data_IF_714254502255
#
_entry.id   IF_714254502255
#
_cell.length_a   1.000
_cell.length_b   1.000
_cell.length_c   1.000
_cell.angle_alpha   90.00
_cell.angle_beta   90.00
_cell.angle_gamma   90.00
#
_symmetry.space_group_name_H-M   'P 1'
#
loop_
_entity.id
_entity.type
_entity.pdbx_description
1 polymer ?
#
# COMPACT_ATOMS: atom_id res chain seq x y z
N UNK A 1 11.52 -11.71 -21.44
CA UNK A 1 11.80 -11.61 -19.60
C UNK A 1 12.87 -10.33 -19.69
N UNK A 2 12.74 -9.61 -18.79
CA UNK A 2 13.48 -8.48 -18.39
C UNK A 2 14.07 -8.48 -17.09
N UNK A 3 15.39 -8.03 -16.60
CA UNK A 3 16.10 -8.32 -15.27
C UNK A 3 16.26 -6.55 -15.43
N UNK A 4 14.73 -5.92 -14.64
CA UNK A 4 14.77 -4.51 -14.07
C UNK A 4 15.74 -3.97 -13.27
N UNK A 5 16.82 -4.52 -12.83
CA UNK A 5 18.36 -4.58 -12.25
C UNK A 5 19.44 -3.57 -13.52
N UNK A 6 19.02 -4.09 -14.75
CA UNK A 6 19.75 -3.78 -15.83
C UNK A 6 19.30 -3.11 -16.67
N UNK A 7 17.84 -2.86 -17.03
CA UNK A 7 16.93 -2.52 -17.51
C UNK A 7 15.69 -2.18 -17.23
N UNK A 8 15.73 -0.16 -17.25
CA UNK A 8 14.23 0.35 -16.83
C UNK A 8 13.20 -0.36 -17.38
N UNK A 9 12.00 -0.38 -16.53
CA UNK A 9 10.75 -0.47 -16.75
C UNK A 9 10.45 0.21 -17.83
N UNK A 10 10.60 1.69 -17.83
CA UNK A 10 10.87 2.36 -19.37
C UNK A 10 10.79 2.01 -20.47
N UNK A 11 12.23 1.40 -20.48
CA UNK A 11 13.02 1.08 -21.37
C UNK A 11 12.41 -0.26 -22.27
N UNK A 12 12.07 -1.76 -21.09
CA UNK A 12 11.55 -2.64 -21.09
C UNK A 12 10.32 -2.74 -21.69
N UNK A 13 9.46 -1.27 -21.75
CA UNK A 13 7.67 -0.88 -21.84
C UNK A 13 7.50 -0.63 -23.18
N UNK A 14 9.30 -0.15 -23.29
CA UNK A 14 9.07 0.33 -25.19
C UNK A 14 8.26 -0.61 -26.03
N UNK A 15 8.76 -1.98 -26.12
CA UNK A 15 8.27 -3.02 -26.65
C UNK A 15 6.74 -3.03 -26.97
N UNK A 16 5.88 -3.09 -26.27
CA UNK A 16 4.60 -2.79 -25.46
C UNK A 16 4.32 -2.10 -26.97
N UNK A 17 4.73 -0.84 -27.26
CA UNK A 17 4.81 -0.25 -28.41
C UNK A 17 4.97 -0.67 -29.99
N UNK A 18 5.35 -2.06 -30.10
CA UNK A 18 5.94 -2.44 -31.15
C UNK A 18 4.98 -4.07 -31.48
N UNK A 19 3.98 -4.53 -30.39
CA UNK A 19 2.96 -4.83 -30.64
C UNK A 19 1.34 -4.77 -30.44
N UNK A 20 0.56 -5.61 -30.91
CA UNK A 20 -0.86 -5.39 -31.59
C UNK A 20 -1.52 -4.25 -29.92
N UNK A 21 -2.28 -3.20 -31.00
CA UNK A 21 -2.98 -2.75 -29.90
C UNK A 21 -3.69 -3.47 -28.66
N UNK A 22 -4.16 -2.79 -27.25
CA UNK A 22 -4.76 -3.62 -26.05
C UNK A 22 -4.82 -5.20 -26.04
N UNK A 23 -3.78 -5.63 -26.53
CA UNK A 23 -3.40 -7.02 -26.31
C UNK A 23 -2.43 -7.37 -25.27
N UNK A 24 -1.48 -6.13 -25.12
CA UNK A 24 -0.33 -6.34 -23.88
C UNK A 24 -0.84 -7.10 -22.30
N UNK A 25 -0.09 -8.51 -22.15
CA UNK A 25 -0.45 -8.45 -20.95
C UNK A 25 1.27 -8.74 -20.04
N UNK A 26 1.71 -8.17 -18.91
CA UNK A 26 3.16 -8.51 -18.42
C UNK A 26 2.99 -8.95 -16.89
N UNK A 27 3.87 -9.69 -16.80
CA UNK A 27 3.75 -10.29 -15.56
C UNK A 27 5.06 -9.68 -15.02
N UNK A 28 4.99 -8.96 -14.01
CA UNK A 28 5.89 -8.27 -12.77
C UNK A 28 6.18 -9.17 -11.93
N UNK A 29 7.41 -9.70 -11.54
CA UNK A 29 7.82 -10.55 -10.61
C UNK A 29 8.14 -9.99 -9.44
N UNK A 30 7.97 -9.44 -8.77
CA UNK A 30 8.74 -8.82 -7.63
C UNK A 30 7.71 -8.50 -6.18
N UNK A 31 8.01 -7.88 -5.29
CA UNK A 31 6.64 -6.87 -4.41
C UNK A 31 6.10 -5.89 -4.69
N UNK A 32 5.46 -5.37 -3.96
CA UNK A 32 4.70 -3.62 -4.03
C UNK A 32 5.54 -2.84 -5.00
N UNK A 33 6.96 -2.86 -4.02
CA UNK A 33 7.65 -1.51 -4.60
C UNK A 33 7.99 -1.83 -6.13
N UNK A 34 8.46 -3.12 -6.64
CA UNK A 34 8.63 -3.47 -7.76
C UNK A 34 7.82 -3.09 -8.74
N UNK A 35 6.34 -3.36 -8.46
CA UNK A 35 4.89 -3.23 -9.35
C UNK A 35 4.91 -2.02 -9.81
N UNK A 36 4.87 -1.40 -8.57
CA UNK A 36 4.71 0.96 -8.36
C UNK A 36 5.92 1.26 -9.15
N UNK A 37 7.06 0.73 -9.26
CA UNK A 37 7.96 1.39 -10.64
C UNK A 37 7.59 1.04 -11.59
N UNK A 38 6.80 -0.51 -11.94
CA UNK A 38 6.65 -0.78 -13.13
C UNK A 38 5.38 0.09 -13.80
N UNK A 39 4.51 0.61 -12.74
CA UNK A 39 3.32 0.95 -12.99
C UNK A 39 2.87 2.22 -12.90
N UNK A 40 4.70 3.47 -12.66
CA UNK A 40 5.20 4.60 -12.41
C UNK A 40 5.69 4.81 -14.14
N UNK A 41 6.25 3.73 -14.50
CA UNK A 41 6.50 3.83 -16.16
C UNK A 41 5.28 3.42 -17.39
N UNK A 42 4.48 3.15 -16.73
CA UNK A 42 3.30 3.00 -17.64
C UNK A 42 2.42 4.30 -17.73
N UNK A 43 2.06 5.07 -16.21
CA UNK A 43 2.08 6.44 -16.40
C UNK A 43 3.12 7.40 -17.08
N UNK A 44 4.01 6.72 -17.29
CA UNK A 44 4.90 7.97 -18.39
C UNK A 44 4.64 7.48 -19.58
N UNK A 45 3.88 6.46 -20.19
CA UNK A 45 3.69 6.32 -21.34
C UNK A 45 2.85 6.77 -21.64
N UNK A 46 1.52 7.13 -20.66
CA UNK A 46 0.28 7.71 -20.98
C UNK A 46 0.85 9.39 -21.06
N UNK A 47 1.46 9.67 -20.48
CA UNK A 47 1.97 11.02 -20.65
C UNK A 47 2.88 11.14 -22.08
N UNK A 48 2.81 10.28 -22.53
CA UNK A 48 4.08 10.33 -23.81
C UNK A 48 2.92 10.11 -25.48
N UNK A 49 1.17 10.15 -24.65
CA UNK A 49 0.40 9.48 -26.27
C UNK A 49 0.26 8.17 -26.50
N UNK A 50 0.67 6.99 -25.76
CA UNK A 50 1.00 5.95 -25.94
C UNK A 50 -0.29 5.24 -25.43
N UNK A 51 -1.17 5.32 -24.91
CA UNK A 51 -2.01 4.59 -24.30
C UNK A 51 -3.30 3.51 -24.81
N UNK A 52 -2.98 3.38 -26.50
CA UNK A 52 -3.34 2.58 -26.79
C UNK A 52 -2.64 1.51 -26.79
N UNK A 53 -0.75 1.49 -26.20
CA UNK A 53 -0.11 -0.23 -26.15
C UNK A 53 0.41 0.05 -24.47
N UNK A 54 -0.26 0.46 -23.35
CA UNK A 54 -0.88 0.01 -21.86
C UNK A 54 -0.80 -1.57 -21.80
N UNK A 55 0.25 -2.22 -21.52
CA UNK A 55 0.15 -3.53 -20.75
C UNK A 55 -1.45 -3.25 -19.66
N UNK A 56 -1.74 -4.74 -19.93
CA UNK A 56 -3.00 -5.14 -17.97
C UNK A 56 -1.60 -5.87 -17.96
N UNK A 57 -1.04 -5.65 -16.05
CA UNK A 57 -0.01 -6.07 -15.32
C UNK A 57 -0.57 -6.95 -14.66
N UNK A 58 -0.59 -7.99 -14.68
CA UNK A 58 0.08 -9.10 -13.29
C UNK A 58 1.39 -9.34 -12.37
N UNK A 59 0.87 -10.39 -10.94
CA UNK A 59 1.55 -9.92 -10.60
C UNK A 59 2.01 -11.34 -9.88
N UNK A 60 3.80 -11.57 -10.06
CA UNK A 60 4.21 -12.93 -9.23
C UNK A 60 4.72 -12.09 -7.88
N UNK A 61 4.12 -12.23 -6.69
CA UNK A 61 4.72 -12.05 -5.43
C UNK A 61 5.78 -12.88 -4.96
N UNK A 62 6.74 -12.16 -5.41
CA UNK A 62 8.20 -12.64 -4.62
C UNK A 62 8.40 -11.31 -3.56
N UNK A 63 7.89 -10.74 -3.28
CA UNK A 63 7.97 -9.47 -2.20
C UNK A 63 7.90 -10.17 -0.62
N UNK A 64 7.89 -9.61 0.26
CA UNK A 64 7.34 -10.02 2.01
C UNK A 64 6.09 -9.28 2.10
N UNK A 65 5.60 -8.14 1.92
CA UNK A 65 4.01 -8.15 2.14
C UNK A 65 2.91 -8.54 1.29
N UNK A 66 3.13 -8.02 -0.38
CA UNK A 66 2.50 -8.39 -1.05
C UNK A 66 1.00 -7.76 -1.00
N UNK A 67 0.51 -7.05 -0.33
CA UNK A 67 -0.92 -6.91 0.03
C UNK A 67 -1.37 -6.77 -1.45
N UNK A 68 -0.73 -6.09 -2.84
CA UNK A 68 -1.24 -5.38 -4.18
C UNK A 68 -1.87 -7.17 -4.69
N UNK A 69 -1.09 -7.84 -4.81
CA UNK A 69 -1.09 -9.33 -4.95
C UNK A 69 -2.20 -10.05 -4.20
N UNK A 70 -2.36 -10.02 -3.30
CA UNK A 70 -3.08 -10.13 -2.46
C UNK A 70 -5.01 -9.64 -2.59
N UNK A 71 -4.57 -8.76 -2.98
CA UNK A 71 -5.73 -7.93 -3.27
C UNK A 71 -6.66 -8.51 -4.82
N UNK A 72 -5.44 -8.36 -5.54
CA UNK A 72 -5.61 -8.82 -7.12
C UNK A 72 -5.69 -10.56 -7.41
N UNK A 73 -5.56 -11.18 -6.77
CA UNK A 73 -5.92 -12.45 -6.13
C UNK A 73 -4.54 -13.80 -6.54
N UNK A 74 -3.40 -12.82 -6.65
CA UNK A 74 -2.45 -13.49 -6.92
C UNK A 74 -1.36 -14.39 -6.20
N UNK A 75 -1.76 -14.25 -4.44
CA UNK A 75 -1.70 -14.44 -3.32
C UNK A 75 -0.34 -13.62 -2.72
N UNK A 76 0.00 -14.59 -1.71
CA UNK A 76 0.87 -13.73 -0.38
C UNK A 76 2.59 -13.77 -0.60
N UNK A 77 2.39 -14.60 -1.85
CA UNK A 77 3.83 -15.22 -2.24
C UNK A 77 4.06 -16.72 -2.63
N UNK A 78 5.18 -16.47 -3.53
CA UNK A 78 5.31 -17.49 -4.49
C UNK A 78 6.58 -18.24 -4.40
N UNK A 79 6.68 -19.64 -3.27
CA UNK A 79 7.75 -20.41 -3.19
C UNK A 79 8.65 -21.26 -4.36
N UNK A 80 8.16 -21.28 -5.53
CA UNK A 80 8.35 -22.53 -6.57
C UNK A 80 7.73 -23.49 -6.55
N UNK A 81 6.34 -23.79 -6.38
CA UNK A 81 5.29 -24.54 -5.88
C UNK A 81 4.81 -24.75 -7.20
N UNK A 82 4.81 -23.52 -8.13
CA UNK A 82 3.47 -23.45 -9.17
C UNK A 82 4.60 -23.29 -10.25
N UNK A 83 4.47 -24.55 -11.18
CA UNK A 83 5.07 -24.04 -12.54
C UNK A 83 5.19 -23.02 -13.40
N UNK A 84 6.09 -23.12 -13.91
CA UNK A 84 5.99 -21.35 -14.88
C UNK A 84 5.05 -21.76 -16.31
N UNK A 85 4.64 -22.95 -16.57
CA UNK A 85 3.83 -22.84 -17.72
C UNK A 85 2.31 -22.54 -16.73
N UNK A 86 2.13 -23.11 -15.80
CA UNK A 86 0.68 -22.69 -14.87
C UNK A 86 0.64 -21.51 -14.48
N UNK A 87 1.99 -20.65 -14.35
CA UNK A 87 1.55 -19.30 -14.09
C UNK A 87 1.23 -18.43 -15.52
N UNK A 88 1.71 -18.80 -16.74
CA UNK A 88 1.37 -18.56 -17.64
C UNK A 88 -0.17 -18.80 -18.50
N UNK A 89 -0.72 -19.53 -18.35
CA UNK A 89 -1.67 -19.64 -18.52
C UNK A 89 -2.57 -19.19 -17.72
N UNK A 90 -2.40 -18.97 -16.06
CA UNK A 90 -3.52 -17.97 -15.35
C UNK A 90 -3.14 -16.54 -15.47
N UNK A 91 -2.16 -16.10 -16.22
CA UNK A 91 -1.91 -14.89 -16.79
C UNK A 91 -2.65 -14.58 -18.06
N UNK A 92 -2.69 -15.51 -18.97
CA UNK A 92 -3.59 -15.90 -20.44
C UNK A 92 -5.17 -15.44 -19.85
N UNK A 93 -5.69 -16.09 -18.64
CA UNK A 93 -6.62 -16.64 -18.42
C UNK A 93 -7.39 -15.54 -17.64
N UNK A 94 -6.41 -14.75 -17.00
CA UNK A 94 -6.92 -13.62 -15.34
C UNK A 94 -8.02 -12.38 -16.50
N UNK A 95 -8.90 -12.02 -15.58
CA UNK A 95 -9.63 -11.17 -16.07
C UNK A 95 -8.67 -9.56 -15.66
N UNK A 96 -9.40 -8.55 -16.74
CA UNK A 96 -9.01 -7.12 -16.92
C UNK A 96 -9.34 -6.55 -15.40
N UNK A 97 -9.02 -5.54 -14.78
CA UNK A 97 -9.90 -4.82 -13.65
C UNK A 97 -9.06 -3.47 -13.81
N UNK A 98 -9.75 -2.33 -13.44
CA UNK A 98 -8.69 -1.09 -12.85
C UNK A 98 -8.39 -0.75 -11.75
N UNK A 99 -7.56 -0.72 -11.37
CA UNK A 99 -6.85 -0.35 -9.81
C UNK A 99 -6.77 1.45 -9.64
N UNK A 100 -7.20 1.88 -8.69
CA UNK A 100 -7.26 3.27 -8.46
C UNK A 100 -5.82 3.61 -8.08
N UNK A 101 -5.29 4.56 -8.29
CA UNK A 101 -4.03 5.29 -8.03
C UNK A 101 -3.84 6.69 -7.77
N UNK A 102 -3.30 6.79 -6.55
CA UNK A 102 -3.56 7.97 -5.49
C UNK A 102 -2.33 9.10 -5.99
N UNK A 103 -2.47 10.53 -6.05
CA UNK A 103 -1.17 11.14 -5.56
C UNK A 103 -1.23 11.71 -4.33
N UNK A 104 0.13 11.48 -3.13
CA UNK A 104 0.25 12.23 -2.30
C UNK A 104 0.99 13.25 -1.90
N UNK A 105 0.16 14.49 -1.81
CA UNK A 105 1.29 15.46 -1.88
C UNK A 105 1.14 16.19 -0.60
N UNK A 106 2.62 16.73 0.03
CA UNK A 106 3.10 16.82 1.18
C UNK A 106 3.72 18.41 1.00
N UNK A 107 2.73 18.99 1.64
CA UNK A 107 3.24 20.70 1.48
C UNK A 107 3.87 21.17 3.02
N UNK A 108 4.87 21.72 3.17
CA UNK A 108 5.35 21.93 4.42
C UNK A 108 5.03 23.26 4.48
N UNK A 109 4.74 23.38 6.32
CA UNK A 109 4.70 24.94 6.80
C UNK A 109 5.83 25.48 7.45
N UNK A 110 6.21 26.66 6.44
CA UNK A 110 7.03 27.64 6.69
C UNK A 110 8.64 27.61 6.01
N UNK A 111 8.72 29.12 5.47
CA UNK A 111 9.55 30.04 4.90
C UNK A 111 9.61 30.18 3.66
N UNK A 112 8.68 30.84 2.81
CA UNK A 112 8.69 31.82 1.82
C UNK A 112 8.07 30.33 0.59
N UNK A 113 7.30 30.07 -0.20
CA UNK A 113 6.58 28.81 -1.12
C UNK A 113 7.59 28.84 -2.31
N UNK A 114 9.11 28.39 -1.83
CA UNK A 114 10.42 27.99 -2.54
C UNK A 114 10.08 26.48 -2.76
N UNK A 115 10.27 25.87 -1.54
CA UNK A 115 9.92 24.60 -1.44
C UNK A 115 9.17 24.20 -2.49
N UNK A 116 9.30 23.63 -3.46
CA UNK A 116 8.66 22.61 -4.09
C UNK A 116 7.84 21.29 -3.18
N UNK A 117 6.50 21.50 -3.30
CA UNK A 117 5.72 19.92 -2.77
C UNK A 117 6.62 18.88 -2.80
N UNK A 118 6.57 17.54 -1.60
CA UNK A 118 6.67 16.29 -2.10
C UNK A 118 5.70 15.76 -3.07
N UNK A 119 5.71 14.78 -3.94
CA UNK A 119 4.49 14.04 -4.62
C UNK A 119 5.17 12.79 -4.90
N UNK A 120 4.05 11.88 -4.45
CA UNK A 120 3.97 10.58 -4.16
C UNK A 120 3.22 9.99 -5.16
N UNK A 121 3.37 8.82 -5.69
CA UNK A 121 2.28 8.11 -6.10
C UNK A 121 2.04 6.65 -4.91
N UNK A 122 0.79 6.57 -4.87
CA UNK A 122 0.21 5.80 -4.01
C UNK A 122 -0.75 4.80 -4.28
N UNK A 123 -0.17 3.33 -4.42
CA UNK A 123 -0.75 1.80 -4.91
C UNK A 123 -1.64 1.06 -4.15
N UNK A 124 -0.94 1.21 -2.88
CA UNK A 124 -1.54 0.37 -1.42
C UNK A 124 -2.45 1.34 -0.48
N UNK A 125 -1.55 2.04 0.25
CA UNK A 125 -1.88 3.22 1.42
C UNK A 125 -0.71 4.17 2.19
N UNK A 126 -1.15 4.85 2.90
CA UNK A 126 -0.48 6.34 3.43
C UNK A 126 -0.86 5.73 4.62
N UNK A 127 0.46 6.54 5.44
CA UNK A 127 0.20 5.98 6.87
C UNK A 127 0.43 7.25 7.72
N UNK A 128 0.60 7.70 8.77
CA UNK A 128 1.11 8.72 9.86
C UNK A 128 0.90 7.50 11.16
N UNK A 129 1.93 8.09 11.92
CA UNK A 129 2.11 7.65 13.40
C UNK A 129 2.31 5.69 13.67
N UNK A 130 2.26 5.21 14.22
CA UNK A 130 2.71 4.03 14.46
C UNK A 130 3.27 2.94 13.52
N UNK A 131 2.08 2.29 12.47
CA UNK A 131 2.72 1.99 11.40
C UNK A 131 3.69 2.54 10.35
N UNK A 132 3.76 3.73 10.13
CA UNK A 132 4.84 4.61 9.62
C UNK A 132 6.51 4.54 10.69
N UNK A 133 5.87 4.36 11.48
CA UNK A 133 7.31 4.31 12.58
C UNK A 133 7.89 3.05 12.51
N UNK A 134 7.14 1.57 12.69
CA UNK A 134 7.47 0.48 12.26
C UNK A 134 8.60 0.31 10.59
N UNK A 135 7.48 1.15 9.78
CA UNK A 135 8.42 0.92 8.56
C UNK A 135 9.52 1.52 8.57
N UNK A 136 9.37 2.86 9.42
CA UNK A 136 10.63 3.55 9.57
C UNK A 136 12.42 3.11 10.38
N UNK A 137 11.57 2.18 11.68
CA UNK A 137 12.95 1.19 12.34
C UNK A 137 13.12 0.16 11.57
N UNK A 138 12.07 -0.45 10.55
CA UNK A 138 12.91 -1.83 9.40
C UNK A 138 13.88 -1.07 8.45
N UNK A 139 13.05 -0.20 7.86
CA UNK A 139 14.43 0.66 6.65
C UNK A 139 15.29 0.78 7.10
N UNK A 140 15.77 1.32 8.32
CA UNK A 140 16.95 1.78 8.86
C UNK A 140 17.79 0.59 9.72
N UNK A 141 16.87 -0.37 9.94
CA UNK A 141 17.46 -1.88 10.29
C UNK A 141 18.43 -2.53 9.16
N UNK A 142 17.16 -2.20 7.69
CA UNK A 142 17.43 -3.40 6.94
C UNK A 142 19.21 -2.38 6.15
N UNK A 143 18.89 -1.36 6.34
CA UNK A 143 20.04 -0.59 5.64
C UNK A 143 21.30 -0.97 6.34
N UNK A 144 21.39 -1.16 7.86
CA UNK A 144 22.51 -2.03 8.87
C UNK A 144 22.72 -2.93 8.41
N UNK A 145 22.02 -4.10 8.38
CA UNK A 145 22.00 -5.31 8.68
C UNK A 145 21.65 -6.09 7.61
N UNK A 146 21.76 -6.21 6.15
CA UNK A 146 21.09 -6.57 4.98
C UNK A 146 20.50 -8.01 5.32
N UNK A 147 21.67 -8.87 5.68
CA UNK A 147 21.87 -10.63 5.84
C UNK A 147 20.63 -10.82 6.59
N UNK A 148 19.79 -10.00 7.93
CA UNK A 148 19.33 -10.47 8.23
C UNK A 148 17.76 -10.48 7.90
N UNK A 149 17.61 -10.03 6.75
CA UNK A 149 16.17 -9.70 5.58
C UNK A 149 15.93 -9.92 4.46
N UNK A 150 16.92 -11.27 4.08
CA UNK A 150 16.82 -12.26 3.07
C UNK A 150 15.47 -13.03 3.31
N UNK A 151 14.97 -13.63 4.20
CA UNK A 151 13.72 -14.57 4.64
C UNK A 151 12.36 -13.62 4.78
N UNK A 152 11.66 -13.84 3.87
CA UNK A 152 10.16 -13.16 4.35
C UNK A 152 9.30 -13.84 5.61
N UNK A 153 9.84 -14.87 6.07
CA UNK A 153 9.20 -15.48 7.46
C UNK A 153 9.90 -14.50 8.10
N UNK A 154 11.28 -14.29 8.39
CA UNK A 154 12.04 -13.68 9.08
C UNK A 154 11.44 -11.96 9.02
N UNK A 155 11.39 -11.35 8.07
CA UNK A 155 10.82 -10.16 8.18
C UNK A 155 9.46 -9.96 8.66
N UNK A 156 8.72 -11.09 7.90
CA UNK A 156 6.97 -11.18 8.81
C UNK A 156 7.00 -10.78 10.44
N UNK A 157 8.10 -11.81 11.02
CA UNK A 157 8.01 -12.01 12.33
C UNK A 157 9.14 -10.63 13.03
N UNK A 158 10.16 -9.95 12.81
CA UNK A 158 10.48 -8.81 13.04
C UNK A 158 9.67 -7.75 12.90
N UNK A 159 8.61 -7.17 11.96
CA UNK A 159 7.65 -6.25 12.03
C UNK A 159 6.50 -6.75 12.85
N UNK A 160 6.64 -7.78 13.15
CA UNK A 160 5.36 -8.30 14.51
C UNK A 160 5.96 -8.08 15.56
N UNK A 161 7.23 -8.07 15.99
CA UNK A 161 7.91 -8.46 16.95
C UNK A 161 8.00 -6.88 16.98
N UNK A 162 8.29 -5.71 16.64
CA UNK A 162 8.32 -4.53 16.65
C UNK A 162 6.92 -3.66 17.29
N UNK A 163 6.29 -4.28 16.75
CA UNK A 163 4.34 -3.89 17.52
C UNK A 163 4.08 -4.16 18.53
N UNK A 164 5.30 -4.99 19.28
CA UNK A 164 4.90 -5.68 20.56
C UNK A 164 6.62 -4.94 21.68
N UNK A 165 7.77 -4.99 20.91
CA UNK A 165 8.65 -4.06 21.72
C UNK A 165 8.82 -2.68 22.15
N UNK A 166 8.11 -1.87 22.05
CA UNK A 166 7.93 -0.70 21.52
C UNK A 166 6.73 0.14 21.83
N UNK A 167 6.41 -0.48 23.64
CA UNK A 167 4.93 0.48 23.97
C UNK A 167 4.83 1.43 24.60
N UNK A 168 6.11 2.72 24.15
CA UNK A 168 6.87 3.66 24.39
C UNK A 168 7.12 4.46 23.66
N UNK A 169 6.48 4.94 22.59
CA UNK A 169 6.68 5.94 21.79
C UNK A 169 5.96 7.02 21.76
N UNK A 170 6.51 8.01 22.77
CA UNK A 170 6.23 8.99 23.18
C UNK A 170 5.61 10.11 21.80
N UNK A 171 6.48 10.02 20.73
CA UNK A 171 6.72 11.03 19.53
C UNK A 171 5.29 10.66 18.87
N UNK A 172 4.67 9.62 19.21
CA UNK A 172 3.24 9.41 18.36
C UNK A 172 1.70 9.56 19.16
N UNK A 173 2.29 9.87 20.74
CA UNK A 173 0.60 10.31 21.05
C UNK A 173 0.52 11.05 21.26
N UNK A 174 -1.08 11.82 21.35
CA UNK A 174 -2.32 12.51 21.28
C UNK A 174 -2.01 13.16 19.63
N UNK A 175 -1.88 12.39 18.72
CA UNK A 175 -2.44 12.28 17.65
C UNK A 175 -3.72 13.66 17.26
N UNK A 176 -4.62 13.17 18.04
CA UNK A 176 -5.48 14.21 18.06
C UNK A 176 -5.50 15.96 18.21
N UNK A 177 -4.15 15.80 19.04
CA UNK A 177 -3.87 17.51 19.57
C UNK A 177 -2.97 18.06 18.07
N UNK A 178 -2.13 16.72 17.47
CA UNK A 178 -1.30 17.33 16.32
C UNK A 178 -1.95 17.39 14.99
N UNK A 179 -2.98 16.72 14.46
CA UNK A 179 -3.38 16.58 13.22
C UNK A 179 -4.83 17.02 13.16
N UNK A 180 -5.02 17.68 12.58
CA UNK A 180 -6.18 17.92 11.60
C UNK A 180 -6.56 17.04 10.79
N UNK A 181 -7.97 16.18 10.69
CA UNK A 181 -8.16 15.24 9.16
C UNK A 181 -9.50 15.79 8.93
N UNK A 182 -9.54 15.41 7.20
CA UNK A 182 -10.67 16.29 6.89
C UNK A 182 -10.79 15.06 5.47
N UNK A 183 -12.20 14.71 5.19
CA UNK A 183 -12.89 13.79 4.35
C UNK A 183 -13.62 14.43 3.39
N UNK A 184 -13.25 14.87 2.33
CA UNK A 184 -14.13 15.57 1.40
C UNK A 184 -14.65 16.76 1.59
N UNK A 185 -13.36 17.99 2.32
CA UNK A 185 -13.37 18.66 2.42
C UNK A 185 -14.48 18.76 4.20
N UNK A 186 -14.79 18.08 4.69
CA UNK A 186 -15.68 17.83 6.24
C UNK A 186 -14.87 17.57 7.22
N UNK A 187 -14.71 18.26 8.51
CA UNK A 187 -13.92 18.10 9.32
C UNK A 187 -14.28 16.74 10.12
N UNK A 188 -12.96 16.25 10.37
CA UNK A 188 -13.44 14.79 11.32
C UNK A 188 -12.84 14.55 12.76
N UNK A 189 -13.50 14.46 13.58
CA UNK A 189 -13.40 14.79 14.63
C UNK A 189 -12.66 13.78 15.37
N UNK A 190 -11.67 13.43 15.27
CA UNK A 190 -10.52 12.69 15.92
C UNK A 190 -10.74 11.99 17.38
N UNK A 191 -11.01 10.79 18.27
CA UNK A 191 -10.99 10.15 19.06
C UNK A 191 -9.50 10.55 19.18
N UNK A 192 -8.99 9.36 20.36
CA UNK A 192 -7.51 9.44 21.31
C UNK A 192 -6.87 8.91 20.59
N UNK A 193 -5.98 9.07 19.37
CA UNK A 193 -5.13 7.97 18.13
C UNK A 193 -4.00 8.44 18.54
N UNK A 194 -3.05 7.34 17.87
CA UNK A 194 -1.54 7.62 17.64
C UNK A 194 -1.55 7.43 15.91
N UNK A 195 -1.76 6.80 15.17
CA UNK A 195 -1.64 6.70 13.87
C UNK A 195 -3.33 7.06 13.07
N UNK A 196 -3.22 7.15 11.83
CA UNK A 196 -4.39 7.24 10.67
C UNK A 196 -3.49 6.30 10.09
N UNK A 197 -4.21 5.56 9.02
CA UNK A 197 -3.86 4.50 8.00
C UNK A 197 -4.77 4.95 7.08
N UNK A 198 -4.98 5.32 5.27
CA UNK A 198 -5.35 5.42 4.28
C UNK A 198 -5.26 4.63 3.32
N UNK A 199 -6.07 3.85 2.97
CA UNK A 199 -6.11 2.40 2.18
C UNK A 199 -6.79 3.05 0.88
N UNK A 200 -5.82 2.48 -0.33
CA UNK A 200 -6.29 2.12 -1.38
C UNK A 200 -7.33 0.82 -1.65
N UNK A 201 -6.44 -0.23 -0.71
CA UNK A 201 -6.58 -1.85 -1.08
C UNK A 201 -7.12 -2.32 -0.09
N UNK A 202 -7.61 -3.73 -0.29
CA UNK A 202 -8.45 -4.71 1.08
C UNK A 202 -7.67 -4.90 1.56
N UNK A 203 -6.18 -5.10 1.39
CA UNK A 203 -5.09 -5.78 2.04
C UNK A 203 -4.28 -4.50 2.94
N UNK A 204 -3.23 -4.88 3.99
CA UNK A 204 -2.25 -4.03 4.34
C UNK A 204 -1.53 -4.88 5.70
N UNK A 205 0.00 -4.18 5.98
CA UNK A 205 0.35 -4.99 6.36
C UNK A 205 1.17 -6.36 6.35
N UNK A 206 0.68 -6.97 4.87
CA UNK A 206 1.81 -8.47 4.75
C UNK A 206 0.32 -9.01 5.00
N UNK A 207 -1.07 -9.31 4.85
CA UNK A 207 -2.18 -9.99 4.99
C UNK A 207 -3.77 -9.53 5.84
N UNK A 208 -3.57 -8.59 6.42
CA UNK A 208 -4.43 -7.74 6.73
C UNK A 208 -5.50 -7.07 6.48
N UNK A 209 -6.97 -7.50 6.61
CA UNK A 209 -7.99 -6.56 6.34
C UNK A 209 -8.59 -6.02 7.12
N UNK A 210 -8.28 -4.17 7.48
CA UNK A 210 -8.56 -3.30 7.92
C UNK A 210 -9.71 -2.41 7.92
N UNK A 211 -10.72 -2.90 6.70
CA UNK A 211 -11.77 -2.29 6.40
C UNK A 211 -13.04 -3.61 6.92
N UNK A 212 -12.85 -4.58 6.90
CA UNK A 212 -13.25 -5.66 6.73
C UNK A 212 -13.97 -6.13 8.40
N UNK A 213 -15.13 -6.97 8.56
CA UNK A 213 -15.69 -7.13 9.48
C UNK A 213 -15.66 -5.95 11.10
N UNK A 214 -15.73 -5.00 10.13
CA UNK A 214 -15.73 -3.71 11.41
C UNK A 214 -17.53 -3.75 11.46
N UNK A 215 -18.64 -4.00 11.85
CA UNK A 215 -19.77 -4.42 11.40
C UNK A 215 -20.78 -3.51 10.75
N UNK A 216 -22.08 -3.27 11.50
CA UNK A 216 -23.24 -2.70 10.44
C UNK A 216 -23.43 -1.24 10.34
N UNK A 217 -22.03 -0.49 10.13
CA UNK A 217 -21.99 0.75 9.52
C UNK A 217 -22.27 0.75 8.37
N UNK A 218 -22.99 2.20 7.52
CA UNK A 218 -23.79 2.38 6.28
C UNK A 218 -22.25 2.35 5.33
N UNK A 219 -21.30 2.52 5.79
CA UNK A 219 -20.37 2.46 4.71
C UNK A 219 -20.02 1.19 3.69
N UNK A 220 -19.90 1.61 2.12
CA UNK A 220 -19.79 0.08 1.09
C UNK A 220 -17.97 -0.46 2.28
N UNK A 221 -18.22 -1.53 1.06
CA UNK A 221 -17.42 -2.83 1.52
C UNK A 221 -16.04 -1.75 0.41
N UNK A 222 -14.81 -1.83 0.89
CA UNK A 222 -13.14 -1.54 0.52
C UNK A 222 -13.19 -2.34 -0.71
N UNK A 223 -13.25 -0.83 -2.03
CA UNK A 223 -12.76 -1.55 -3.31
C UNK A 223 -11.46 -0.42 -3.79
N UNK A 224 -10.87 -1.11 -4.67
CA UNK A 224 -9.71 -0.54 -5.50
C UNK A 224 -10.04 0.23 -6.54
N UNK A 225 -11.03 0.27 -6.96
CA UNK A 225 -12.01 0.67 -8.45
C UNK A 225 -13.06 1.45 -8.05
N UNK A 226 -13.23 2.41 -7.02
CA UNK A 226 -14.60 2.94 -6.79
C UNK A 226 -14.13 4.52 -6.59
N UNK A 227 -12.73 4.87 -6.80
CA UNK A 227 -12.77 6.39 -6.49
C UNK A 227 -12.63 6.36 -5.05
N UNK A 228 -12.65 5.88 -3.69
CA UNK A 228 -12.64 5.89 -2.71
C UNK A 228 -11.40 5.57 -1.83
N UNK A 229 -10.90 5.92 -0.96
CA UNK A 229 -10.17 5.99 0.00
C UNK A 229 -10.70 5.68 1.47
N UNK A 230 -10.46 4.10 1.79
CA UNK A 230 -10.94 3.88 3.73
C UNK A 230 -9.58 4.70 4.43
N UNK A 231 -10.05 5.47 5.36
CA UNK A 231 -9.49 5.65 6.40
C UNK A 231 -9.90 5.14 7.78
N UNK A 232 -8.73 4.76 8.49
CA UNK A 232 -8.94 4.14 9.66
C UNK A 232 -7.73 4.93 10.78
N UNK A 233 -8.10 4.78 11.84
CA UNK A 233 -7.08 5.14 13.26
C UNK A 233 -7.08 3.77 14.15
N UNK A 234 -5.69 4.40 14.81
CA UNK A 234 -4.61 3.19 15.48
C UNK A 234 -4.82 3.95 16.79
N UNK A 235 -4.39 3.39 18.04
CA UNK A 235 -3.48 3.38 19.00
C UNK A 235 -2.68 3.75 19.72
N UNK A 236 -1.87 2.80 18.90
CA UNK A 236 -0.58 2.08 19.16
C UNK A 236 0.02 1.29 18.58
N UNK A 237 1.45 0.65 18.44
CA UNK A 237 2.27 -0.38 17.78
C UNK A 237 1.62 -1.33 18.52
N UNK A 238 1.02 -1.86 19.49
CA UNK A 238 0.38 -2.40 20.29
C UNK A 238 -1.44 -2.69 19.62
N UNK A 239 -1.31 -2.06 19.32
CA UNK A 239 -2.84 -1.99 18.75
C UNK A 239 -2.79 -2.67 17.43
N UNK A 240 -1.92 -2.12 16.46
CA UNK A 240 -1.29 -2.42 15.25
C UNK A 240 -1.33 -4.16 15.72
N UNK A 241 -0.53 -4.57 16.12
CA UNK A 241 0.11 -5.74 16.22
C UNK A 241 -1.36 -6.99 16.79
N UNK A 242 -2.33 -6.72 17.93
CA UNK A 242 -3.39 -6.94 17.89
C UNK A 242 -4.21 -7.15 16.78
N UNK A 243 -4.32 -6.19 15.85
CA UNK A 243 -5.37 -6.01 14.71
C UNK A 243 -4.33 -6.90 13.57
N UNK A 244 -3.64 -7.41 13.73
CA UNK A 244 -2.73 -8.39 12.68
C UNK A 244 -3.01 -10.07 13.02
N UNK A 245 -3.20 -10.01 14.53
CA UNK A 245 -3.62 -11.23 15.04
C UNK A 245 -5.41 -11.34 14.91
N UNK A 246 -6.35 -11.04 14.67
CA UNK A 246 -7.39 -10.49 14.60
C UNK A 246 -8.01 -10.35 15.82
N UNK A 247 -7.19 -10.13 16.73
CA UNK A 247 -7.77 -9.77 18.42
C UNK A 247 -7.84 -8.30 18.49
N UNK A 248 -8.17 -7.84 18.12
CA UNK A 248 -8.53 -5.98 17.69
C UNK A 248 -9.35 -5.58 16.34
N UNK A 249 -9.69 -4.77 16.55
CA UNK A 249 -10.24 -4.20 15.38
C UNK A 249 -9.84 -2.17 15.18
N UNK A 250 -9.22 -2.06 14.22
CA UNK A 250 -9.36 -0.48 13.94
C UNK A 250 -9.94 0.32 14.19
N UNK A 251 -10.23 1.87 14.59
CA UNK A 251 -11.40 3.04 14.60
C UNK A 251 -11.11 3.43 13.11
N UNK A 252 -12.48 2.94 12.72
CA UNK A 252 -12.98 3.42 11.14
C UNK A 252 -13.76 4.95 11.71
N UNK A 253 -12.68 5.63 10.67
CA UNK A 253 -13.01 6.57 10.64
C UNK A 253 -13.99 7.64 9.31
N UNK A 254 -14.01 6.50 7.82
CA UNK A 254 -14.96 6.85 7.11
C UNK A 254 -13.74 6.30 5.81
N UNK A 255 -14.95 6.76 4.87
CA UNK A 255 -14.33 6.76 3.05
C UNK A 255 -14.66 8.48 2.61
N UNK A 256 -13.51 8.17 1.85
CA UNK A 256 -13.49 9.59 0.64
C UNK A 256 -13.00 9.62 -0.57
N UNK A 257 -13.18 10.66 -1.43
CA UNK A 257 -12.54 11.10 -2.48
C UNK A 257 -11.10 12.03 -1.96
N UNK A 258 -10.76 12.28 -1.16
CA UNK A 258 -10.08 13.66 -0.62
C UNK A 258 -9.77 13.73 0.29
N UNK A 259 -8.84 12.82 0.62
CA UNK A 259 -8.39 12.87 2.59
C UNK A 259 -7.42 14.29 2.51
N UNK A 260 -7.44 15.02 3.45
CA UNK A 260 -6.64 16.28 3.79
C UNK A 260 -6.44 16.01 5.32
N UNK A 261 -4.44 15.66 5.42
CA UNK A 261 -4.09 16.06 6.98
C UNK A 261 -3.38 16.96 7.32
N UNK A 262 -3.64 17.89 8.06
CA UNK A 262 -2.86 18.67 8.50
C UNK A 262 -1.95 18.97 9.75
N UNK A 263 -0.56 18.26 9.49
CA UNK A 263 0.41 18.63 10.85
C UNK A 263 0.69 19.73 11.31
N UNK A 264 0.15 19.88 12.35
CA UNK A 264 0.23 21.34 13.16
C UNK A 264 1.98 21.47 14.06
N UNK A 265 2.06 20.74 14.42
CA UNK A 265 2.98 20.26 15.14
C UNK A 265 4.02 18.83 15.31
N UNK A 266 5.54 19.67 15.86
CA UNK A 266 6.31 18.07 16.02
C UNK A 266 6.87 17.29 14.39
N UNK A 267 7.62 16.85 14.52
CA UNK A 267 7.94 15.66 13.51
C UNK A 267 7.16 14.24 14.16
N UNK A 268 6.59 13.63 13.00
CA UNK A 268 5.66 12.64 12.85
C UNK A 268 6.13 11.12 12.40
N UNK A 269 6.32 10.31 12.00
CA UNK A 269 6.93 9.17 11.21
C UNK A 269 5.80 8.77 10.19
N UNK A 270 6.13 9.39 8.66
CA UNK A 270 4.94 8.75 7.24
C UNK A 270 5.56 8.22 6.99
N UNK A 271 4.60 7.11 5.83
CA UNK A 271 5.00 6.60 4.50
C UNK A 271 3.95 6.10 4.19
N UNK A 272 4.25 5.82 2.55
CA UNK A 272 3.84 5.55 1.48
C UNK A 272 4.10 4.52 1.15
N UNK A 273 3.11 3.25 0.37
CA UNK A 273 3.43 2.26 0.18
C UNK A 273 4.76 1.83 0.69
N UNK A 274 4.97 1.73 1.95
CA UNK A 274 6.27 1.31 2.87
C UNK A 274 7.35 1.81 2.70
N UNK A 275 7.54 2.91 2.08
CA UNK A 275 8.54 4.29 2.01
C UNK A 275 8.54 5.06 3.07
N UNK A 276 9.57 5.11 4.16
CA UNK A 276 8.97 5.76 5.35
C UNK A 276 9.75 7.11 5.39
N UNK A 277 9.29 8.39 5.98
CA UNK A 277 10.25 9.39 6.53
C UNK A 277 9.60 9.96 7.68
N UNK A 278 10.61 11.01 8.00
CA UNK A 278 10.23 11.46 9.34
C UNK A 278 9.47 12.91 8.95
N UNK A 279 8.72 13.32 9.15
CA UNK A 279 7.86 14.72 8.95
C UNK A 279 7.37 15.59 9.75
N UNK A 280 7.96 16.96 9.18
CA UNK A 280 7.22 17.88 10.56
C UNK A 280 6.45 18.51 9.95
N UNK A 281 5.88 19.89 10.59
CA UNK A 281 4.80 20.27 10.22
C UNK A 281 4.29 20.57 8.82
N UNK A 282 3.13 19.85 8.52
CA UNK A 282 3.03 20.16 6.90
C UNK A 282 1.41 19.70 6.36
N UNK A 283 0.80 20.20 5.19
CA UNK A 283 -0.77 19.60 5.07
C UNK A 283 -0.30 18.06 3.65
N UNK A 284 -0.81 17.01 4.21
CA UNK A 284 -0.67 15.86 3.20
C UNK A 284 -2.50 16.27 2.60
N UNK A 285 -1.99 16.25 1.48
CA UNK A 285 -3.15 16.21 0.59
C UNK A 285 -3.32 14.71 -0.21
N UNK A 286 -4.30 13.82 -0.38
CA UNK A 286 -4.54 12.38 -1.34
C UNK A 286 -5.55 12.70 -1.77
N UNK A 287 -5.53 12.86 -3.30
CA UNK A 287 -6.60 12.93 -4.48
C UNK A 287 -6.06 11.79 -5.69
N UNK A 288 -7.43 11.47 -5.96
CA UNK A 288 -6.90 10.70 -7.45
C UNK A 288 -6.03 10.81 -8.57
N UNK A 289 -5.41 9.80 -8.84
CA UNK A 289 -4.64 10.55 -10.05
C UNK A 289 -4.82 9.75 -11.26
N UNK A 290 -4.76 8.27 -10.92
CA UNK A 290 -5.22 7.85 -12.56
C UNK A 290 -5.38 6.27 -11.90
N UNK A 291 -6.25 5.50 -13.35
CA UNK A 291 -6.52 4.13 -13.13
C UNK A 291 -5.14 3.08 -13.71
N UNK A 292 -4.41 2.50 -12.99
CA UNK A 292 -3.78 1.28 -13.67
C UNK A 292 -4.47 0.00 -14.29
N UNK A 293 -4.49 -0.51 -15.68
CA UNK A 293 -4.95 -1.94 -15.78
C UNK A 293 -4.43 -2.88 -15.22
N UNK A 294 -5.22 -3.75 -14.36
CA UNK A 294 -4.59 -4.67 -13.68
C UNK A 294 -5.33 -6.32 -14.33
N UNK A 295 -4.66 -7.26 -13.63
CA UNK A 295 -5.01 -8.83 -14.10
C UNK A 295 -5.18 -9.06 -12.40
N UNK A 296 -6.46 -9.82 -12.46
CA UNK A 296 -7.24 -10.44 -11.41
C UNK A 296 -7.54 -11.83 -11.81
N UNK A 297 -6.70 -12.96 -10.27
CA UNK A 297 -6.80 -14.16 -10.73
C UNK A 297 -7.42 -14.87 -9.48
N UNK A 298 -9.06 -15.08 -9.78
CA UNK A 298 -9.64 -15.65 -8.85
C UNK A 298 -9.46 -16.91 -8.78
N UNK A 299 -7.74 -17.50 -8.41
CA UNK A 299 -7.56 -18.67 -8.31
C UNK A 299 -7.90 -18.90 -6.66
N UNK A 300 -8.19 -20.36 -6.27
CA UNK A 300 -8.78 -21.14 -5.09
C UNK A 300 -7.71 -20.37 -3.95
N UNK A 301 -8.09 -19.10 -3.52
CA UNK A 301 -7.40 -18.93 -2.42
C UNK A 301 -7.89 -20.08 -0.78
N UNK A 302 -6.71 -21.08 -0.79
CA UNK A 302 -7.04 -21.72 -0.16
C UNK A 302 -6.75 -21.03 1.73
N UNK A 303 -8.10 -20.71 2.15
CA UNK A 303 -7.97 -19.91 3.40
C UNK A 303 -7.42 -21.71 4.46
N UNK A 304 -5.76 -21.50 4.26
CA UNK A 304 -5.31 -22.23 5.51
C UNK A 304 -5.51 -21.49 6.64
N UNK A 305 -6.22 -20.74 7.58
CA UNK A 305 -6.55 -20.16 8.27
C UNK A 305 -7.89 -20.51 9.00
N UNK A 306 -8.89 -21.47 8.52
CA UNK A 306 -10.02 -22.09 8.84
C UNK A 306 -9.83 -23.27 9.22
N UNK A 307 -8.97 -23.77 10.14
CA UNK A 307 -9.31 -25.45 10.32
C UNK A 307 -8.15 -25.63 11.59
N UNK A 308 -8.22 -24.73 12.79
CA UNK A 308 -8.07 -25.33 14.10
C UNK A 308 -8.89 -24.97 15.18
N UNK A 309 -9.94 -24.99 15.34
CA UNK A 309 -10.57 -24.91 16.60
C UNK A 309 -11.74 -25.83 16.79
N UNK A 310 -12.40 -26.63 16.63
CA UNK A 310 -13.60 -27.13 17.00
C UNK A 310 -13.26 -28.63 17.49
N UNK A 311 -12.57 -28.94 18.55
CA UNK A 311 -13.32 -29.99 19.34
C UNK A 311 -12.23 -29.57 20.94
#
# INVERSE_FOLDING_TARGET
VFDLSKITPAKALQLCTLLPCNAVRVLVCGGDGTVGWVLDAIDEMKIKGQERYIPQVAILPLGTGNDLSNTLGWGAGYAGEVPVEQILRNVMEADGIELDRWKVQVTNKGYYNLRKPKVFTMNNYFSIGPDALMALNFHAHREKTPSLFSSRIINKAVYFFYGTKDCLVQECKDLNKKVELELDGERIKLPNLEGIIVLNIGYWGGGCRLWEGMGDEPYPLARHDDGLLEVVGVHGSFHCAQIQVKLANPVRLGQAHTVRLILKSSKMPMQVDGEPWAQGPCTVTITHKTHALMLYHSGEQTDDDASSLSE
#
